data_IF_098857777750
#
_entry.id   IF_098857777750
#
_cell.length_a   1.000
_cell.length_b   1.000
_cell.length_c   1.000
_cell.angle_alpha   90.00
_cell.angle_beta   90.00
_cell.angle_gamma   90.00
#
_symmetry.space_group_name_H-M   'P 1'
#
loop_
_entity.id
_entity.type
_entity.pdbx_description
1 polymer ?
#
# COMPACT_ATOMS: atom_id res chain seq x y z
N UNK A 1 2.03 -37.94 -52.32
CA UNK A 1 1.62 -36.53 -51.31
C UNK A 1 0.65 -35.64 -52.16
N UNK A 2 -0.49 -35.46 -51.22
CA UNK A 2 -1.65 -35.21 -51.62
C UNK A 2 -1.86 -33.43 -50.83
N UNK A 3 -0.77 -32.30 -51.62
CA UNK A 3 -0.74 -31.28 -51.30
C UNK A 3 -2.10 -30.49 -50.12
N UNK A 4 -1.36 -29.56 -49.43
CA UNK A 4 -2.41 -29.07 -48.35
C UNK A 4 -2.45 -27.82 -48.38
N UNK A 5 -3.62 -28.23 -49.85
CA UNK A 5 -4.39 -26.82 -50.19
C UNK A 5 -5.55 -26.23 -49.94
N UNK A 6 -6.36 -27.55 -48.68
CA UNK A 6 -7.03 -26.85 -48.06
C UNK A 6 -6.84 -26.22 -46.77
N UNK A 7 -5.52 -25.65 -46.49
CA UNK A 7 -5.04 -24.96 -45.47
C UNK A 7 -5.12 -23.49 -46.04
N UNK A 8 -4.09 -23.38 -47.20
CA UNK A 8 -3.64 -22.06 -48.33
C UNK A 8 -5.43 -21.23 -48.72
N UNK A 9 -6.38 -22.14 -48.66
CA UNK A 9 -8.22 -21.43 -48.83
C UNK A 9 -8.60 -20.85 -47.58
N UNK A 10 -8.10 -21.04 -46.34
CA UNK A 10 -8.07 -20.86 -44.89
C UNK A 10 -7.52 -19.57 -44.59
N UNK A 11 -6.70 -19.38 -45.13
CA UNK A 11 -6.23 -18.23 -45.15
C UNK A 11 -5.88 -16.63 -46.36
N UNK A 12 -6.61 -16.91 -47.10
CA UNK A 12 -6.77 -16.02 -48.31
C UNK A 12 -8.26 -15.30 -47.93
N UNK A 13 -9.18 -15.71 -46.74
CA UNK A 13 -10.29 -14.63 -47.06
C UNK A 13 -10.72 -13.91 -45.32
N UNK A 14 -9.48 -13.90 -44.62
CA UNK A 14 -9.36 -13.10 -43.63
C UNK A 14 -7.93 -12.11 -43.93
N UNK A 15 -8.70 -10.35 -44.16
CA UNK A 15 -7.38 -9.58 -44.00
C UNK A 15 -7.35 -9.59 -42.54
N UNK A 16 -5.89 -9.63 -42.18
CA UNK A 16 -6.00 -9.18 -40.85
C UNK A 16 -5.79 -7.27 -40.74
N UNK A 17 -6.67 -7.22 -39.97
CA UNK A 17 -7.11 -5.93 -39.52
C UNK A 17 -6.61 -5.02 -37.85
N UNK A 18 -5.59 -4.79 -37.87
CA UNK A 18 -5.26 -4.17 -36.41
C UNK A 18 -6.43 -3.09 -35.72
N UNK A 19 -6.49 -3.96 -34.50
CA UNK A 19 -7.56 -3.33 -33.54
C UNK A 19 -6.38 -2.32 -32.71
N UNK A 20 -6.41 -1.04 -32.67
CA UNK A 20 -5.76 -0.60 -31.60
C UNK A 20 -6.59 -0.59 -29.91
N UNK A 21 -5.86 -0.60 -29.14
CA UNK A 21 -6.46 -0.85 -27.66
C UNK A 21 -5.49 -0.02 -26.51
N UNK A 22 -6.39 1.29 -26.27
CA UNK A 22 -6.13 2.15 -25.15
C UNK A 22 -6.27 1.08 -23.64
N UNK A 23 -5.43 1.82 -23.11
CA UNK A 23 -5.81 1.08 -21.24
C UNK A 23 -5.27 2.06 -20.74
N UNK A 24 -5.78 2.67 -19.61
CA UNK A 24 -5.30 3.68 -18.12
C UNK A 24 -5.56 2.60 -17.00
N UNK A 25 -4.27 3.07 -16.71
CA UNK A 25 -4.62 2.50 -14.83
C UNK A 25 -5.30 3.63 -14.23
N UNK A 26 -6.52 2.84 -13.76
CA UNK A 26 -7.47 3.49 -12.58
C UNK A 26 -6.52 4.29 -11.14
N UNK A 27 -5.48 3.06 -10.72
CA UNK A 27 -4.90 3.34 -9.45
C UNK A 27 -3.55 3.08 -9.58
N UNK A 28 -2.73 3.54 -9.12
CA UNK A 28 -0.93 3.27 -8.55
C UNK A 28 -0.83 3.28 -7.40
N UNK A 29 0.02 2.11 -6.35
CA UNK A 29 0.07 2.33 -5.28
C UNK A 29 1.83 2.57 -5.63
N UNK A 30 1.95 3.14 -4.52
CA UNK A 30 3.71 3.85 -4.30
C UNK A 30 3.62 3.97 -2.56
N UNK A 31 4.53 3.48 -1.93
CA UNK A 31 5.42 3.71 -0.34
C UNK A 31 3.45 3.18 0.29
N UNK A 32 3.10 2.38 -0.13
CA UNK A 32 1.93 2.58 0.89
C UNK A 32 0.44 3.19 0.82
N UNK A 33 0.73 4.56 -0.15
CA UNK A 33 -0.33 5.28 -0.31
C UNK A 33 -1.02 5.29 -2.21
N UNK A 34 -2.07 5.38 -2.41
CA UNK A 34 -3.11 5.10 -3.80
C UNK A 34 -2.96 6.50 -4.08
N UNK A 35 -2.22 6.31 -5.22
CA UNK A 35 -2.65 7.71 -6.88
C UNK A 35 -2.97 7.09 -7.48
N UNK A 36 -4.02 8.17 -8.12
CA UNK A 36 -4.64 8.15 -9.37
C UNK A 36 -6.45 8.12 -9.49
N UNK A 37 -7.00 7.72 -10.30
CA UNK A 37 -8.72 8.07 -10.30
C UNK A 37 -9.78 9.56 -9.57
N UNK A 38 -8.74 10.46 -9.75
CA UNK A 38 -9.29 11.71 -9.37
C UNK A 38 -9.94 13.14 -10.09
N UNK A 39 -9.42 13.36 -11.12
CA UNK A 39 -9.19 14.38 -11.93
C UNK A 39 -9.87 13.62 -13.53
N UNK A 40 -10.96 14.46 -14.25
CA UNK A 40 -10.91 14.62 -15.16
C UNK A 40 -10.51 14.92 -16.03
N UNK A 41 -9.54 14.55 -17.33
CA UNK A 41 -8.77 15.38 -18.05
C UNK A 41 -9.53 16.95 -19.00
N UNK A 42 -8.91 17.96 -18.48
CA UNK A 42 -9.63 18.89 -18.91
C UNK A 42 -11.09 20.15 -17.46
N UNK A 43 -10.97 18.84 -16.87
CA UNK A 43 -11.51 19.44 -15.69
C UNK A 43 -10.97 20.84 -15.26
N UNK A 44 -12.00 22.01 -14.38
CA UNK A 44 -11.50 22.99 -13.51
C UNK A 44 -10.47 22.70 -13.00
N UNK A 45 -10.09 21.92 -12.13
CA UNK A 45 -9.05 21.38 -10.93
C UNK A 45 -7.80 20.83 -11.69
N UNK A 46 -7.86 20.50 -13.07
CA UNK A 46 -6.52 20.20 -13.58
C UNK A 46 -5.67 21.50 -14.29
N UNK A 47 -6.68 22.68 -14.37
CA UNK A 47 -6.22 24.04 -15.19
C UNK A 47 -5.82 24.66 -14.01
N UNK A 48 -6.35 24.64 -12.30
CA UNK A 48 -5.70 25.19 -11.05
C UNK A 48 -3.97 24.59 -11.31
N UNK A 49 -3.82 23.83 -11.82
CA UNK A 49 -2.55 23.28 -11.81
C UNK A 49 -1.57 23.37 -12.95
N UNK A 50 -1.75 24.11 -13.65
CA UNK A 50 -0.65 25.11 -15.05
C UNK A 50 -0.34 26.34 -13.95
N UNK A 51 0.15 26.26 -13.05
CA UNK A 51 0.79 26.99 -11.92
C UNK A 51 2.11 26.78 -12.11
N UNK A 52 2.77 28.23 -12.31
CA UNK A 52 4.27 28.34 -12.77
C UNK A 52 5.78 27.35 -11.65
N UNK A 53 6.00 26.88 -12.75
CA UNK A 53 7.08 25.97 -11.94
C UNK A 53 8.06 27.10 -11.32
N UNK A 54 8.72 26.56 -10.43
CA UNK A 54 10.06 27.37 -9.91
C UNK A 54 10.25 28.29 -8.62
N UNK A 55 8.85 28.65 -8.04
CA UNK A 55 8.57 29.26 -6.66
C UNK A 55 8.92 28.44 -5.73
N UNK A 56 8.78 26.77 -5.88
CA UNK A 56 8.94 26.02 -4.56
C UNK A 56 10.00 25.14 -4.46
N UNK A 57 10.57 25.07 -3.28
CA UNK A 57 11.58 24.31 -2.76
C UNK A 57 11.07 22.39 -3.18
N UNK A 58 11.79 21.89 -3.39
CA UNK A 58 11.41 20.84 -3.86
C UNK A 58 10.50 19.53 -2.28
N UNK A 59 10.77 20.25 -0.94
CA UNK A 59 10.14 19.53 -0.05
C UNK A 59 8.65 20.21 -0.26
N UNK A 60 8.70 21.67 -0.29
CA UNK A 60 7.20 22.14 -0.40
C UNK A 60 6.35 21.74 -1.26
N UNK A 61 7.32 21.49 -2.85
CA UNK A 61 6.28 20.89 -3.97
C UNK A 61 5.83 19.60 -3.54
N UNK A 62 5.99 18.60 -3.14
CA UNK A 62 6.11 17.22 -2.14
C UNK A 62 5.02 17.51 -0.94
N UNK A 63 4.67 18.48 -0.43
CA UNK A 63 3.57 18.81 0.98
C UNK A 63 2.34 19.68 -0.11
N UNK A 64 2.62 20.18 -0.96
CA UNK A 64 1.72 21.13 -1.74
C UNK A 64 1.04 19.51 -2.70
N UNK A 65 1.67 18.52 -3.11
CA UNK A 65 1.11 17.54 -3.96
C UNK A 65 0.27 16.73 -3.18
N UNK A 66 1.07 16.37 -1.51
CA UNK A 66 0.12 15.61 -0.74
C UNK A 66 -1.36 16.29 -0.32
N UNK A 67 -1.43 17.23 0.14
CA UNK A 67 -2.18 18.28 0.45
C UNK A 67 -3.61 18.45 -0.72
N UNK A 68 -2.90 17.90 -2.35
CA UNK A 68 -3.96 18.35 -3.20
C UNK A 68 -4.55 17.24 -3.60
N UNK A 69 -3.32 15.45 -3.35
CA UNK A 69 -4.29 14.34 -3.24
C UNK A 69 -5.24 14.46 -2.14
N UNK A 70 -5.11 14.44 -1.13
CA UNK A 70 -5.71 14.55 -0.17
C UNK A 70 -7.70 15.18 -0.61
N UNK A 71 -7.74 16.24 -1.16
CA UNK A 71 -8.50 17.24 -1.31
C UNK A 71 -9.49 16.64 -2.77
N UNK A 72 -8.38 15.78 -3.82
CA UNK A 72 -8.65 15.51 -4.45
C UNK A 72 -9.79 13.97 -4.12
N UNK A 73 -9.04 13.27 -3.05
CA UNK A 73 -10.19 12.07 -2.47
C UNK A 73 -10.93 12.30 -1.59
N UNK A 74 -11.49 13.45 -1.19
CA UNK A 74 -12.85 13.89 -0.43
C UNK A 74 -13.56 14.28 -1.51
N UNK A 75 -13.16 14.93 -2.50
CA UNK A 75 -14.31 15.54 -3.20
C UNK A 75 -14.56 14.85 -4.05
N UNK A 76 -13.76 13.72 -4.78
CA UNK A 76 -14.20 12.46 -5.44
C UNK A 76 -15.15 11.27 -4.75
N UNK A 77 -14.92 11.37 -3.35
CA UNK A 77 -15.60 10.63 -2.29
C UNK A 77 -17.17 10.88 -2.39
N UNK A 78 -17.47 12.59 -2.04
CA UNK A 78 -18.60 13.53 -2.41
C UNK A 78 -19.51 13.09 -3.98
N UNK A 79 -18.68 13.05 -4.74
CA UNK A 79 -19.43 13.03 -6.17
C UNK A 79 -19.93 11.81 -6.45
N UNK A 80 -18.92 10.37 -5.88
CA UNK A 80 -19.62 9.53 -6.18
C UNK A 80 -20.72 9.06 -5.18
N UNK A 81 -21.25 9.49 -4.45
CA UNK A 81 -22.45 9.42 -3.35
C UNK A 81 -21.92 8.28 -2.15
N UNK A 82 -20.84 8.11 -1.74
CA UNK A 82 -20.83 6.80 -0.84
C UNK A 82 -20.61 8.14 0.38
N UNK A 83 -21.76 8.11 0.49
CA UNK A 83 -22.14 8.69 2.07
C UNK A 83 -22.39 7.73 2.99
N UNK A 84 -21.34 6.60 3.13
CA UNK A 84 -21.11 5.54 4.32
C UNK A 84 -20.02 4.55 4.21
N UNK A 85 -19.05 5.13 4.52
CA UNK A 85 -18.14 3.99 5.74
C UNK A 85 -18.06 5.14 6.75
N UNK A 86 -19.30 5.36 7.50
CA UNK A 86 -18.60 6.11 9.08
C UNK A 86 -17.28 4.97 9.17
N UNK A 87 -16.23 5.53 9.99
CA UNK A 87 -15.88 4.62 10.81
C UNK A 87 -16.58 3.44 11.53
N UNK A 88 -17.22 2.47 11.06
CA UNK A 88 -17.60 1.43 12.01
C UNK A 88 -16.06 1.20 12.61
N UNK A 89 -16.22 0.66 14.03
CA UNK A 89 -14.63 0.14 15.09
C UNK A 89 -14.31 -1.26 13.44
N UNK A 90 -14.40 -1.29 12.87
CA UNK A 90 -13.55 -2.36 11.99
C UNK A 90 -12.01 -2.30 12.42
N UNK A 91 -11.87 -3.01 12.87
CA UNK A 91 -10.44 -2.94 13.27
C UNK A 91 -9.83 -2.41 12.10
N UNK A 92 -8.84 -1.80 12.58
CA UNK A 92 -8.01 -1.20 11.26
C UNK A 92 -7.48 -2.39 10.34
N UNK A 93 -7.79 -2.89 8.97
CA UNK A 93 -7.58 -4.11 8.27
C UNK A 93 -6.08 -4.46 8.36
N UNK A 94 -5.93 -5.31 8.61
CA UNK A 94 -4.55 -5.75 9.32
C UNK A 94 -3.71 -5.58 8.58
N UNK A 95 -2.61 -4.01 9.21
CA UNK A 95 -1.86 -3.51 7.83
C UNK A 95 -0.99 -4.37 7.06
N UNK A 96 -1.94 -4.48 5.51
CA UNK A 96 -1.24 -4.94 4.75
C UNK A 96 -0.17 -4.48 4.15
N UNK A 97 1.21 -5.48 5.04
CA UNK A 97 2.50 -4.76 4.88
C UNK A 97 2.71 -3.72 5.23
N UNK A 98 2.88 -3.32 6.49
CA UNK A 98 3.81 -2.40 7.29
C UNK A 98 5.40 -2.68 6.91
N UNK A 99 6.26 -1.56 6.43
CA UNK A 99 7.43 -1.95 6.20
C UNK A 99 8.33 -2.81 6.88
N UNK A 100 9.39 -2.90 7.32
CA UNK A 100 10.38 -3.63 7.97
C UNK A 100 10.71 -2.76 9.18
N UNK A 101 10.93 -1.67 8.61
CA UNK A 101 11.30 -0.41 9.84
C UNK A 101 10.40 -0.32 10.66
N UNK A 102 8.74 -0.09 10.23
CA UNK A 102 7.55 0.28 10.77
C UNK A 102 7.48 -1.08 12.22
N UNK A 103 7.68 -2.06 11.29
CA UNK A 103 7.58 -3.52 12.34
C UNK A 103 8.13 -3.78 12.91
N UNK A 104 9.88 -3.22 13.20
CA UNK A 104 10.71 -3.21 14.21
C UNK A 104 10.64 -2.27 15.34
N UNK A 105 10.28 -1.15 14.80
CA UNK A 105 9.72 0.27 15.57
C UNK A 105 8.61 -0.51 16.63
N UNK A 106 7.73 -0.60 15.88
CA UNK A 106 6.26 -1.30 16.56
C UNK A 106 6.94 -2.91 17.68
N UNK A 107 7.62 -3.55 17.00
CA UNK A 107 8.08 -4.69 18.53
C UNK A 107 8.91 -4.17 19.27
N UNK A 108 9.45 -3.34 19.15
CA UNK A 108 10.36 -2.57 20.18
C UNK A 108 9.71 -1.73 21.15
N UNK A 109 8.64 -0.77 21.18
CA UNK A 109 7.71 -0.50 21.38
C UNK A 109 6.67 -1.51 22.67
N UNK A 110 6.22 -2.20 21.92
CA UNK A 110 5.46 -3.50 22.62
C UNK A 110 5.92 -4.23 23.58
N UNK A 111 7.45 -4.61 22.95
CA UNK A 111 8.96 -4.80 24.24
C UNK A 111 8.35 -3.80 25.51
N UNK A 112 8.85 -2.51 25.23
CA UNK A 112 9.36 -1.89 26.37
C UNK A 112 7.86 -2.16 27.13
N UNK A 113 6.35 -1.48 26.29
CA UNK A 113 5.30 -2.09 27.36
C UNK A 113 5.12 -2.88 28.40
N UNK A 114 5.58 -4.04 27.86
CA UNK A 114 5.12 -5.45 28.13
C UNK A 114 6.61 -5.57 29.52
N UNK A 115 7.46 -5.32 29.32
CA UNK A 115 9.16 -4.63 30.26
C UNK A 115 8.37 -4.69 31.45
N UNK A 116 7.81 -3.17 31.20
CA UNK A 116 7.17 -2.64 32.17
C UNK A 116 5.85 -2.60 33.10
N UNK A 117 5.19 -3.62 32.06
CA UNK A 117 4.25 -4.43 33.11
C UNK A 117 4.68 -5.83 33.54
N UNK A 118 5.47 -6.87 32.45
CA UNK A 118 6.06 -7.82 33.54
C UNK A 118 6.97 -7.91 35.09
N UNK A 119 7.46 -6.12 34.73
CA UNK A 119 8.94 -6.12 35.55
C UNK A 119 10.44 -6.95 34.86
N UNK A 120 10.40 -8.03 33.79
CA UNK A 120 11.24 -8.54 33.16
C UNK A 120 12.21 -7.29 32.35
N UNK A 121 13.22 -7.74 32.58
CA UNK A 121 14.62 -7.09 31.67
C UNK A 121 14.26 -6.73 29.76
N UNK A 122 14.01 -5.25 29.56
CA UNK A 122 13.48 -5.96 28.32
C UNK A 122 14.52 -6.54 27.73
N UNK A 123 15.80 -6.71 27.63
CA UNK A 123 16.85 -7.91 27.09
C UNK A 123 15.98 -9.53 27.09
N UNK A 124 15.65 -9.38 28.29
CA UNK A 124 15.12 -10.75 28.57
C UNK A 124 13.68 -11.43 27.53
N UNK A 125 12.92 -10.22 27.51
CA UNK A 125 11.97 -10.28 26.82
C UNK A 125 11.82 -10.80 25.74
N UNK A 126 13.14 -9.77 24.63
CA UNK A 126 13.61 -10.00 23.58
C UNK A 126 14.18 -11.39 23.65
N UNK A 127 14.91 -11.98 24.22
CA UNK A 127 15.62 -13.48 24.56
C UNK A 127 14.55 -14.36 24.30
N UNK A 128 13.46 -14.21 24.90
CA UNK A 128 12.32 -14.89 25.46
C UNK A 128 11.39 -15.34 23.87
N UNK A 129 11.13 -14.02 23.28
CA UNK A 129 10.51 -13.73 21.83
C UNK A 129 11.19 -14.34 20.95
N UNK A 130 12.59 -14.43 21.40
CA UNK A 130 13.55 -15.57 20.25
C UNK A 130 13.29 -17.18 20.74
N UNK A 131 13.52 -17.13 21.54
CA UNK A 131 13.54 -18.74 22.20
C UNK A 131 11.77 -18.93 21.53
N UNK A 132 10.26 -18.36 22.12
CA UNK A 132 9.59 -18.98 21.63
C UNK A 132 8.90 -18.79 19.79
N UNK A 133 9.32 -17.70 19.42
CA UNK A 133 8.79 -17.58 17.83
C UNK A 133 10.42 -17.69 17.05
N UNK A 134 11.11 -18.26 17.30
CA UNK A 134 12.68 -18.28 16.35
C UNK A 134 13.18 -16.99 15.89
N UNK A 135 14.10 -18.01 15.24
CA UNK A 135 15.00 -16.43 14.01
C UNK A 135 16.20 -16.03 14.79
N UNK A 136 16.63 -14.53 14.00
CA UNK A 136 17.84 -14.15 14.27
C UNK A 136 17.13 -12.98 15.48
N UNK A 137 18.08 -12.10 15.68
CA UNK A 137 18.42 -11.05 16.46
C UNK A 137 17.12 -9.73 15.45
N UNK A 138 16.49 -9.30 16.09
CA UNK A 138 14.98 -8.32 15.55
C UNK A 138 15.56 -7.53 14.07
N UNK A 139 17.23 -7.03 14.20
CA UNK A 139 18.07 -6.35 13.03
C UNK A 139 17.84 -7.03 11.76
N UNK A 140 17.43 -8.31 12.12
CA UNK A 140 18.13 -9.31 11.20
C UNK A 140 16.91 -10.35 10.90
N UNK A 141 16.17 -10.50 11.85
CA UNK A 141 14.32 -11.02 11.60
C UNK A 141 13.43 -10.71 10.62
N UNK A 142 13.50 -11.64 10.04
CA UNK A 142 12.32 -11.75 8.53
C UNK A 142 10.85 -11.00 9.06
N UNK A 143 9.82 -10.53 8.13
CA UNK A 143 8.59 -9.67 8.28
C UNK A 143 7.95 -10.74 8.89
N UNK A 144 8.17 -12.32 9.05
CA UNK A 144 7.37 -13.11 8.99
C UNK A 144 7.53 -13.45 11.07
N UNK A 145 8.55 -13.30 11.03
CA UNK A 145 9.19 -13.40 12.87
C UNK A 145 8.59 -11.93 13.35
N UNK A 146 8.91 -11.06 12.77
CA UNK A 146 8.55 -9.90 13.37
C UNK A 146 6.87 -10.12 13.71
N UNK A 147 6.41 -10.05 12.54
CA UNK A 147 4.74 -10.45 12.99
C UNK A 147 4.44 -11.31 13.92
N UNK A 148 5.00 -12.28 14.18
CA UNK A 148 4.91 -13.40 14.71
C UNK A 148 4.99 -12.87 16.40
N UNK A 149 6.24 -11.93 16.24
CA UNK A 149 6.02 -11.76 18.20
C UNK A 149 5.57 -10.75 18.25
N UNK A 150 5.03 -9.93 17.51
CA UNK A 150 4.07 -8.27 17.89
C UNK A 150 2.94 -9.47 17.95
N UNK A 151 2.17 -10.26 17.04
CA UNK A 151 0.92 -10.90 17.73
C UNK A 151 0.99 -11.30 19.15
N UNK A 152 2.22 -12.08 19.47
CA UNK A 152 2.21 -12.89 20.80
C UNK A 152 2.09 -12.13 21.95
N UNK A 153 3.14 -10.61 21.59
CA UNK A 153 2.88 -9.74 22.97
C UNK A 153 1.54 -9.25 22.75
N UNK A 154 1.29 -8.76 21.29
CA UNK A 154 -0.43 -8.22 21.68
C UNK A 154 -1.45 -9.33 22.55
N UNK A 155 -1.53 -10.54 22.17
CA UNK A 155 -2.20 -11.43 22.67
C UNK A 155 -1.87 -11.02 24.63
N UNK A 156 -0.50 -11.50 25.00
CA UNK A 156 0.00 -11.21 26.51
C UNK A 156 -0.57 -9.68 27.34
N UNK A 157 -0.50 -8.54 26.37
CA UNK A 157 -0.58 -7.32 27.12
C UNK A 157 -2.45 -7.02 26.39
N UNK A 158 -3.10 -8.02 26.21
CA UNK A 158 -4.62 -8.17 25.92
C UNK A 158 -5.53 -8.80 26.90
N UNK A 159 -4.71 -9.85 27.73
CA UNK A 159 -4.92 -11.07 28.45
C UNK A 159 -4.27 -9.98 29.87
#
# INVERSE_FOLDING_TARGET
EREDRASDELTNDFKYEAIASDAHFDRAVFDGAEFGGYAEVESEEELDFLGLPGVLEPHEVRTLLLQRQARQAKRAAARQGITEHAPERAEPPQALHRTLGEQRRLLNSLVGMYARVSGEPHGAVHAELRRICGGPAVAQASVTQLQQRIELLRKRLGS
#
